data_IF_483805542083
#
_entry.id   IF_483805542083
#
_cell.length_a   1.000
_cell.length_b   1.000
_cell.length_c   1.000
_cell.angle_alpha   90.00
_cell.angle_beta   90.00
_cell.angle_gamma   90.00
#
_symmetry.space_group_name_H-M   'P 1'
#
loop_
_entity.id
_entity.type
_entity.pdbx_description
1 polymer ?
#
# COMPACT_ATOMS: atom_id res chain seq x y z
N UNK A 1 9.37 7.43 -1.70
CA UNK A 1 9.49 8.27 -3.11
C UNK A 1 10.65 7.29 -4.15
N UNK A 2 12.14 7.36 -3.32
CA UNK A 2 13.06 7.06 -4.17
C UNK A 2 13.23 5.66 -4.88
N UNK A 3 12.54 4.68 -4.15
CA UNK A 3 12.29 3.59 -4.12
C UNK A 3 11.26 3.02 -6.09
N UNK A 4 10.10 3.97 -5.48
CA UNK A 4 8.96 4.32 -6.97
C UNK A 4 9.80 5.23 -8.00
N UNK A 5 10.37 6.05 -7.69
CA UNK A 5 10.99 6.49 -8.70
C UNK A 5 11.65 5.58 -10.01
N UNK A 6 12.95 4.94 -9.20
CA UNK A 6 13.98 4.30 -9.65
C UNK A 6 12.97 2.89 -10.28
N UNK A 7 11.49 2.66 -10.08
CA UNK A 7 10.66 1.96 -10.30
C UNK A 7 10.73 2.41 -11.84
N UNK A 8 9.96 3.49 -11.65
CA UNK A 8 9.43 4.53 -12.98
C UNK A 8 10.34 4.62 -14.09
N UNK A 9 11.88 4.66 -13.61
CA UNK A 9 13.23 4.80 -14.65
C UNK A 9 12.83 3.20 -15.27
N UNK A 10 13.30 1.92 -14.42
CA UNK A 10 13.26 0.74 -14.71
C UNK A 10 12.10 0.81 -16.18
N UNK A 11 10.85 0.87 -15.64
CA UNK A 11 9.88 0.47 -16.57
C UNK A 11 10.11 1.50 -17.88
N UNK A 12 10.08 2.85 -17.85
CA UNK A 12 10.79 3.40 -18.90
C UNK A 12 12.07 2.86 -19.71
N UNK A 13 12.92 2.22 -19.60
CA UNK A 13 14.41 1.40 -20.05
C UNK A 13 13.55 0.34 -20.66
N UNK A 14 12.33 -0.15 -20.24
CA UNK A 14 11.81 -1.31 -20.61
C UNK A 14 10.77 -1.54 -21.51
N UNK A 15 9.65 0.02 -21.43
CA UNK A 15 8.70 -0.06 -22.54
C UNK A 15 8.65 1.55 -23.25
N UNK A 16 9.54 2.30 -23.06
CA UNK A 16 9.39 3.68 -23.66
C UNK A 16 10.42 2.92 -25.17
N UNK A 17 11.16 1.93 -25.49
CA UNK A 17 11.62 2.10 -26.79
C UNK A 17 11.00 1.67 -27.64
N UNK A 18 9.32 1.23 -27.26
CA UNK A 18 8.91 0.03 -28.51
C UNK A 18 7.62 0.39 -28.11
N UNK A 19 7.20 0.31 -27.11
CA UNK A 19 5.42 0.11 -26.38
C UNK A 19 4.57 1.25 -26.40
N UNK A 20 5.41 2.07 -25.86
CA UNK A 20 4.65 3.63 -24.92
C UNK A 20 5.56 4.41 -25.88
N UNK A 21 5.11 5.37 -25.96
CA UNK A 21 5.53 7.00 -26.88
C UNK A 21 6.61 7.58 -25.21
N UNK A 22 8.13 8.00 -26.19
CA UNK A 22 8.72 8.43 -25.11
C UNK A 22 8.17 9.42 -23.60
N UNK A 23 7.35 10.25 -24.16
CA UNK A 23 6.28 11.39 -23.66
C UNK A 23 5.01 10.87 -23.12
N UNK A 24 4.76 11.18 -22.24
CA UNK A 24 3.30 10.94 -21.59
C UNK A 24 2.11 11.44 -22.54
N UNK A 25 1.12 10.12 -22.97
CA UNK A 25 0.05 9.91 -23.66
C UNK A 25 -1.14 9.99 -22.82
N UNK A 26 -1.95 10.63 -23.12
CA UNK A 26 -3.73 10.18 -22.08
C UNK A 26 -4.59 8.98 -23.04
N UNK A 27 -3.93 8.96 -24.68
CA UNK A 27 -4.41 8.00 -25.05
C UNK A 27 -3.94 6.82 -24.82
N UNK A 28 -2.70 6.43 -24.61
CA UNK A 28 -1.98 5.17 -24.08
C UNK A 28 -1.58 5.28 -22.77
N UNK A 29 -1.93 5.66 -22.04
CA UNK A 29 -1.27 5.60 -20.57
C UNK A 29 -2.38 5.69 -19.57
N UNK A 30 -3.12 4.96 -18.84
CA UNK A 30 -4.05 5.01 -17.92
C UNK A 30 -3.70 4.50 -16.67
N UNK A 31 -3.89 5.81 -15.65
CA UNK A 31 -2.78 5.12 -14.13
C UNK A 31 -4.46 5.41 -13.17
N UNK A 32 -4.39 4.25 -12.18
CA UNK A 32 -5.41 3.96 -11.27
C UNK A 32 -4.57 3.97 -10.05
N UNK A 33 -5.01 4.48 -9.02
CA UNK A 33 -4.71 4.73 -7.64
C UNK A 33 -5.71 4.15 -6.64
N UNK A 34 -5.24 3.80 -5.58
CA UNK A 34 -6.19 4.16 -4.12
C UNK A 34 -6.17 5.55 -3.70
N UNK A 35 -7.16 5.79 -2.78
CA UNK A 35 -7.48 7.10 -2.39
C UNK A 35 -6.03 7.61 -1.34
N UNK A 36 -5.37 6.44 -0.57
CA UNK A 36 -4.31 6.44 0.28
C UNK A 36 -3.32 7.44 -0.38
N UNK A 37 -2.95 8.52 0.49
CA UNK A 37 -1.78 9.46 0.51
C UNK A 37 -0.59 8.64 -0.07
N UNK A 38 -0.36 7.51 0.54
CA UNK A 38 1.32 6.69 0.10
C UNK A 38 1.04 6.06 -1.20
N UNK A 39 -0.16 5.64 -2.09
CA UNK A 39 -0.62 4.91 -2.74
C UNK A 39 -0.48 6.77 -4.05
N UNK A 40 -1.31 7.51 -3.77
CA UNK A 40 -1.03 8.79 -4.91
C UNK A 40 0.26 9.11 -4.70
N UNK A 41 1.16 9.23 -3.48
CA UNK A 41 2.81 9.51 -3.91
C UNK A 41 3.37 8.71 -4.39
N UNK A 42 3.03 7.33 -4.57
CA UNK A 42 4.07 6.22 -4.80
C UNK A 42 3.68 6.50 -6.31
N UNK A 43 2.73 6.72 -6.79
CA UNK A 43 2.40 6.51 -8.40
C UNK A 43 2.86 8.12 -8.82
N UNK A 44 2.79 9.08 -8.24
CA UNK A 44 3.43 10.20 -8.82
C UNK A 44 5.13 9.68 -8.48
N UNK A 45 5.46 9.45 -7.95
CA UNK A 45 7.16 9.10 -7.86
C UNK A 45 7.56 7.94 -9.25
N UNK A 46 6.76 7.14 -9.55
CA UNK A 46 6.89 6.19 -10.69
C UNK A 46 6.58 7.08 -11.81
N UNK A 47 5.96 7.46 -11.76
CA UNK A 47 5.66 8.62 -13.19
C UNK A 47 6.53 9.70 -13.09
N UNK A 48 7.34 10.02 -12.18
CA UNK A 48 8.17 10.93 -12.17
C UNK A 48 9.60 10.59 -13.04
N UNK A 49 9.89 8.78 -12.92
CA UNK A 49 10.54 8.34 -13.43
C UNK A 49 10.81 7.77 -14.79
N UNK A 50 9.33 7.61 -14.94
CA UNK A 50 8.95 6.76 -16.60
C UNK A 50 8.32 7.94 -17.39
N UNK A 51 8.16 8.67 -17.20
CA UNK A 51 7.99 9.95 -18.22
C UNK A 51 8.77 11.63 -17.23
N UNK A 52 9.92 11.43 -17.53
CA UNK A 52 10.23 12.63 -16.89
C UNK A 52 10.22 13.68 -17.41
N UNK A 53 10.24 14.80 -17.21
CA UNK A 53 9.84 16.67 -18.03
C UNK A 53 10.50 16.64 -18.90
N UNK A 54 10.44 17.21 -20.34
CA UNK A 54 11.00 17.73 -21.34
C UNK A 54 11.52 19.16 -20.74
N UNK A 55 13.03 19.43 -21.16
CA UNK A 55 13.11 20.67 -20.86
C UNK A 55 12.76 21.88 -20.65
N UNK A 56 11.71 22.04 -21.95
CA UNK A 56 10.65 22.95 -22.05
C UNK A 56 9.75 22.74 -21.07
N UNK A 57 9.22 21.83 -20.11
CA UNK A 57 8.27 21.54 -19.46
C UNK A 57 8.17 21.23 -18.16
N UNK A 58 9.73 21.68 -17.65
CA UNK A 58 10.02 21.40 -16.55
C UNK A 58 9.14 22.04 -15.34
N UNK A 59 8.94 22.99 -15.48
CA UNK A 59 8.22 24.77 -14.86
C UNK A 59 6.36 23.63 -14.65
N UNK A 60 6.02 23.36 -15.97
CA UNK A 60 4.67 22.23 -16.08
C UNK A 60 4.76 20.88 -15.34
N UNK A 61 6.03 20.45 -15.84
CA UNK A 61 6.26 18.72 -14.85
C UNK A 61 5.40 18.81 -13.60
N UNK A 62 5.56 19.67 -12.36
CA UNK A 62 4.98 19.20 -11.35
C UNK A 62 3.18 19.38 -11.64
N UNK A 63 3.13 20.27 -12.91
CA UNK A 63 1.83 20.20 -12.47
C UNK A 63 0.88 19.30 -13.68
N UNK A 64 1.44 18.61 -14.74
CA UNK A 64 0.80 18.12 -15.65
C UNK A 64 0.95 16.24 -14.04
N UNK A 65 1.72 16.05 -13.51
CA UNK A 65 1.39 14.73 -13.01
C UNK A 65 0.61 14.73 -11.72
N UNK A 66 0.78 15.85 -11.45
CA UNK A 66 -1.04 16.66 -10.45
C UNK A 66 -2.26 16.33 -11.49
N UNK A 67 -2.11 16.92 -12.89
CA UNK A 67 -3.41 17.24 -13.49
C UNK A 67 -3.65 15.66 -14.26
N UNK A 68 -2.76 14.43 -14.24
CA UNK A 68 -2.75 13.54 -15.10
C UNK A 68 -3.67 12.48 -13.93
N UNK A 69 -3.17 12.51 -12.99
CA UNK A 69 -4.12 11.84 -12.00
C UNK A 69 -5.79 12.10 -11.68
N UNK A 70 -5.91 13.97 -11.80
CA UNK A 70 -7.19 14.42 -12.46
C UNK A 70 -7.75 14.21 -13.38
N UNK A 71 -7.69 14.10 -14.28
CA UNK A 71 -7.80 14.00 -16.03
C UNK A 71 -8.38 12.37 -16.07
N UNK A 72 -7.84 11.63 -15.53
CA UNK A 72 -8.24 10.18 -15.50
C UNK A 72 -9.14 10.36 -14.28
N UNK A 73 -9.39 11.39 -13.85
CA UNK A 73 -11.04 11.51 -12.71
C UNK A 73 -11.44 12.68 -13.61
N UNK A 74 -11.76 12.60 -15.11
CA UNK A 74 -12.41 12.94 -15.82
C UNK A 74 -14.15 12.27 -15.71
N UNK A 75 -14.04 11.29 -15.31
CA UNK A 75 -15.35 10.97 -14.32
C UNK A 75 -14.49 11.26 -12.72
N UNK A 76 -15.18 12.27 -11.96
CA UNK A 76 -15.02 12.57 -10.72
C UNK A 76 -14.74 11.28 -9.78
N UNK A 77 -13.74 10.55 -9.80
CA UNK A 77 -13.85 10.04 -8.26
C UNK A 77 -12.61 10.00 -7.61
N UNK A 78 -12.63 11.88 -7.48
CA UNK A 78 -12.48 12.43 -6.53
C UNK A 78 -13.49 13.00 -5.57
N UNK A 79 -14.45 12.18 -5.18
CA UNK A 79 -15.70 12.68 -3.99
C UNK A 79 -14.45 12.83 -2.59
N UNK A 80 -14.23 13.89 -2.94
CA UNK A 80 -14.37 14.78 -1.59
C UNK A 80 -15.59 15.52 -1.27
N UNK A 81 -16.05 14.44 -0.38
CA UNK A 81 -17.43 15.34 0.35
C UNK A 81 -18.81 14.75 -0.24
N UNK A 82 -19.69 14.29 1.09
CA UNK A 82 -21.02 14.74 1.02
C UNK A 82 -22.32 14.13 0.32
N UNK A 83 -22.84 12.83 0.67
CA UNK A 83 -24.33 12.33 0.17
C UNK A 83 -23.78 11.30 -1.43
N UNK A 84 -24.19 10.26 -1.29
CA UNK A 84 -25.04 9.30 -1.71
C UNK A 84 -24.64 7.80 -1.44
N UNK A 85 -25.77 6.88 -1.55
CA UNK A 85 -25.44 5.34 -1.64
C UNK A 85 -24.47 5.16 -2.72
N UNK A 86 -24.12 5.62 -3.70
CA UNK A 86 -22.80 5.34 -4.31
C UNK A 86 -21.54 5.25 -4.28
N UNK A 87 -21.19 5.43 -3.22
CA UNK A 87 -20.12 5.52 -2.26
C UNK A 87 -18.91 3.93 -2.36
N UNK A 88 -19.47 2.93 -2.46
CA UNK A 88 -19.27 1.67 -2.49
C UNK A 88 -18.86 1.39 -3.97
N UNK A 89 -18.47 1.22 -4.63
CA UNK A 89 -18.62 0.68 -6.12
C UNK A 89 -16.85 0.85 -6.21
N UNK A 90 -16.28 1.86 -6.32
CA UNK A 90 -14.68 2.58 -6.97
C UNK A 90 -13.78 1.57 -6.51
N UNK A 91 -13.94 1.07 -4.97
CA UNK A 91 -12.76 0.87 -4.12
C UNK A 91 -12.44 -0.58 -4.10
N UNK A 92 -13.50 -1.01 -5.21
CA UNK A 92 -13.68 -2.75 -5.10
C UNK A 92 -12.55 -3.06 -5.52
N UNK A 93 -11.51 -2.92 -6.44
CA UNK A 93 -10.68 -3.10 -7.80
C UNK A 93 -9.33 -2.85 -6.92
N UNK A 94 -8.61 -1.97 -6.44
CA UNK A 94 -7.74 -1.47 -5.99
C UNK A 94 -7.72 -1.90 -3.85
N UNK A 95 -8.96 -2.37 -2.93
CA UNK A 95 -8.66 -2.58 -2.03
C UNK A 95 -9.74 -3.63 -1.74
N UNK A 96 -9.13 -5.17 -2.34
CA UNK A 96 -10.32 -6.15 -2.77
C UNK A 96 -10.48 -6.68 -1.47
N UNK A 97 -9.93 -6.73 -0.14
CA UNK A 97 -10.11 -6.64 1.05
C UNK A 97 -11.06 -5.84 2.04
N UNK A 98 -11.26 -4.54 1.42
CA UNK A 98 -12.13 -3.78 2.05
C UNK A 98 -13.49 -3.82 1.69
N UNK A 99 -13.96 -4.61 1.01
CA UNK A 99 -15.21 -5.50 0.69
C UNK A 99 -15.87 -5.81 1.13
N UNK A 100 -17.03 -5.57 1.93
CA UNK A 100 -18.05 -6.65 2.09
C UNK A 100 -18.72 -8.10 1.50
N UNK A 101 -17.88 -8.67 1.70
CA UNK A 101 -18.25 -9.90 0.91
C UNK A 101 -18.34 -11.43 2.46
N UNK A 102 -19.58 -11.80 2.15
CA UNK A 102 -20.19 -12.75 3.56
C UNK A 102 -19.33 -14.31 3.29
N UNK A 103 -18.86 -14.64 2.07
CA UNK A 103 -18.59 -15.77 1.24
C UNK A 103 -16.89 -15.84 1.69
N UNK A 104 -16.54 -14.49 1.32
CA UNK A 104 -14.65 -14.70 1.74
C UNK A 104 -14.85 -14.63 3.34
N UNK A 105 -15.79 -13.50 4.25
CA UNK A 105 -15.56 -13.88 5.10
C UNK A 105 -15.62 -15.03 6.06
N UNK A 106 -16.57 -16.20 5.76
CA UNK A 106 -16.51 -17.40 5.74
C UNK A 106 -15.83 -18.28 5.39
N UNK A 107 -15.09 -18.47 4.35
CA UNK A 107 -13.93 -18.97 3.99
C UNK A 107 -12.67 -18.62 4.60
N UNK A 108 -12.51 -17.33 4.68
CA UNK A 108 -11.25 -16.69 5.63
C UNK A 108 -11.15 -17.15 7.20
N UNK A 109 -12.47 -17.13 7.64
CA UNK A 109 -12.01 -17.48 9.16
C UNK A 109 -12.53 -19.33 9.36
N UNK A 110 -12.77 -19.61 8.42
CA UNK A 110 -12.52 -21.16 8.24
C UNK A 110 -11.34 -21.92 8.00
N UNK A 111 -10.53 -20.85 7.18
CA UNK A 111 -9.11 -21.31 6.42
C UNK A 111 -8.21 -20.66 7.46
N UNK A 112 -8.45 -19.41 8.33
CA UNK A 112 -7.56 -19.12 9.28
C UNK A 112 -7.24 -19.81 10.78
N UNK A 113 -8.70 -19.59 11.12
CA UNK A 113 -8.98 -20.48 12.62
C UNK A 113 -7.92 -21.76 12.73
N UNK A 114 -7.97 -22.30 11.55
CA UNK A 114 -7.25 -23.55 11.89
C UNK A 114 -5.13 -23.07 12.13
N UNK A 115 -5.07 -22.46 11.47
CA UNK A 115 -3.71 -22.36 11.48
C UNK A 115 -3.70 -20.98 12.64
N UNK A 116 -4.14 -20.25 12.72
CA UNK A 116 -4.26 -19.26 13.68
C UNK A 116 -4.00 -19.77 15.23
N UNK A 117 -4.83 -21.45 15.51
CA UNK A 117 -4.78 -22.39 16.73
C UNK A 117 -3.21 -22.69 16.69
N UNK A 118 -2.79 -23.79 15.47
CA UNK A 118 -1.85 -24.08 15.12
C UNK A 118 -0.20 -23.52 15.79
N UNK A 119 -0.39 -22.13 15.56
CA UNK A 119 0.70 -21.08 15.31
C UNK A 119 0.88 -20.28 17.09
N UNK A 120 -0.72 -19.97 17.37
CA UNK A 120 -0.47 -19.77 18.81
C UNK A 120 0.03 -20.44 19.95
N UNK A 121 -0.62 -21.98 19.63
CA UNK A 121 0.17 -23.14 20.04
C UNK A 121 1.23 -23.19 20.32
N UNK A 122 1.67 -23.39 19.38
CA UNK A 122 3.07 -23.59 18.80
C UNK A 122 4.38 -22.39 19.65
N UNK A 123 3.77 -21.27 19.56
CA UNK A 123 4.47 -20.12 19.80
C UNK A 123 4.04 -19.37 21.13
N UNK A 124 3.50 -20.39 22.30
CA UNK A 124 2.61 -19.68 23.31
C UNK A 124 3.12 -19.10 24.00
N UNK A 125 4.29 -18.97 24.04
CA UNK A 125 5.77 -18.90 25.38
C UNK A 125 5.98 -17.10 24.56
N UNK A 126 5.80 -16.98 23.40
CA UNK A 126 6.35 -15.51 22.57
C UNK A 126 5.02 -15.23 22.75
N UNK A 127 3.75 -15.39 22.44
CA UNK A 127 2.38 -14.37 22.82
C UNK A 127 2.04 -14.12 24.44
N UNK A 128 2.92 -14.62 25.47
CA UNK A 128 2.57 -14.62 26.75
C UNK A 128 3.42 -13.48 26.89
N UNK A 129 5.08 -13.68 25.90
CA UNK A 129 6.16 -12.86 26.40
C UNK A 129 5.69 -11.52 25.84
N UNK A 130 4.75 -11.18 24.73
CA UNK A 130 4.58 -9.98 24.08
C UNK A 130 3.34 -9.19 25.10
N UNK A 131 2.73 -10.06 25.28
CA UNK A 131 1.27 -9.60 26.52
C UNK A 131 1.98 -9.02 27.23
N UNK A 132 2.99 -9.56 28.19
CA UNK A 132 4.26 -8.81 29.42
C UNK A 132 4.85 -7.87 28.34
N UNK A 133 5.42 -7.32 27.41
CA UNK A 133 6.60 -6.13 26.97
C UNK A 133 5.73 -5.28 26.58
N UNK A 134 4.87 -5.98 26.01
CA UNK A 134 3.63 -4.29 25.29
C UNK A 134 2.83 -3.99 26.19
N UNK A 135 2.59 -4.41 27.38
CA UNK A 135 1.28 -4.04 28.23
C UNK A 135 -0.20 -4.69 27.63
N UNK A 136 -0.07 -5.27 27.12
CA UNK A 136 -1.45 -5.71 26.32
C UNK A 136 -2.40 -6.86 27.46
N UNK A 137 -1.19 -8.01 27.84
CA UNK A 137 -1.37 -8.50 28.88
C UNK A 137 -1.97 -9.79 28.42
N UNK A 138 -2.94 -10.75 28.86
CA UNK A 138 -3.73 -11.88 28.10
C UNK A 138 -4.74 -11.57 27.22
N UNK A 139 -4.36 -10.63 26.59
CA UNK A 139 -5.45 -10.32 25.71
C UNK A 139 -4.62 -10.03 24.30
N UNK A 140 -3.36 -10.55 24.30
CA UNK A 140 -2.78 -10.56 23.17
C UNK A 140 -3.57 -11.59 21.98
N UNK A 141 -3.59 -11.47 21.23
CA UNK A 141 -4.31 -12.53 19.77
C UNK A 141 -2.98 -12.34 19.06
N UNK A 142 -3.75 -13.44 17.98
CA UNK A 142 -2.75 -13.55 16.54
C UNK A 142 -2.53 -12.19 15.62
N UNK A 143 -3.64 -11.81 15.65
CA UNK A 143 -4.39 -10.07 14.62
C UNK A 143 -3.31 -9.25 15.50
N UNK A 144 -3.44 -9.16 16.96
CA UNK A 144 -2.34 -7.98 18.24
C UNK A 144 -0.75 -8.35 17.07
N UNK A 145 -0.32 -9.60 17.36
CA UNK A 145 1.17 -10.16 16.91
C UNK A 145 1.62 -9.95 15.68
N UNK A 146 0.28 -10.04 14.43
CA UNK A 146 0.76 -9.23 13.35
C UNK A 146 0.85 -7.85 12.93
N UNK A 147 0.02 -7.14 13.95
CA UNK A 147 0.25 -5.42 14.25
C UNK A 147 1.50 -5.27 14.83
N UNK A 148 1.97 -5.86 15.32
CA UNK A 148 3.12 -5.65 16.00
C UNK A 148 4.45 -5.73 15.57
N UNK A 149 4.43 -6.63 14.37
CA UNK A 149 5.40 -7.10 13.50
C UNK A 149 5.39 -6.04 12.65
N UNK A 150 4.76 -4.69 12.16
CA UNK A 150 5.32 -3.33 11.39
C UNK A 150 6.15 -2.64 12.14
N UNK A 151 6.98 -2.95 12.92
CA UNK A 151 8.09 -2.55 14.62
C UNK A 151 9.30 -2.42 13.24
N UNK A 152 8.93 -3.84 12.72
CA UNK A 152 10.43 -3.36 11.76
C UNK A 152 10.51 -2.46 10.47
N UNK A 153 9.75 -1.67 10.42
CA UNK A 153 9.59 -0.53 9.89
C UNK A 153 10.36 0.66 10.23
N UNK A 154 9.91 0.72 11.71
CA UNK A 154 11.11 1.75 12.83
C UNK A 154 12.66 0.93 13.08
N UNK A 155 13.11 -0.66 13.06
CA UNK A 155 14.62 -0.80 12.84
C UNK A 155 15.07 -0.97 11.39
N UNK A 156 14.23 -0.59 10.26
CA UNK A 156 14.64 -0.51 9.08
C UNK A 156 14.93 1.33 8.66
N UNK A 157 14.49 2.07 9.71
CA UNK A 157 14.46 3.31 9.57
C UNK A 157 15.46 3.66 10.64
N UNK A 158 16.27 2.96 11.26
CA UNK A 158 17.53 2.99 12.25
C UNK A 158 16.79 3.89 13.92
N UNK A 159 15.51 3.88 14.30
CA UNK A 159 15.08 4.24 15.46
C UNK A 159 15.05 3.14 16.45
N UNK A 160 15.36 4.23 17.30
CA UNK A 160 15.82 3.37 18.77
C UNK A 160 14.27 2.34 19.16
N UNK A 161 15.03 0.86 19.28
CA UNK A 161 14.16 -0.22 19.74
C UNK A 161 14.49 -0.40 20.86
N UNK A 162 13.56 -1.28 21.83
CA UNK A 162 13.54 -1.95 22.72
C UNK A 162 14.60 -3.07 22.77
N UNK A 163 15.05 -3.66 23.89
CA UNK A 163 15.91 -4.84 23.35
C UNK A 163 15.18 -5.93 23.39
N UNK A 164 14.37 -6.40 23.40
CA UNK A 164 13.28 -7.68 23.43
C UNK A 164 13.20 -7.57 22.04
N UNK A 165 12.91 -7.19 20.74
CA UNK A 165 12.74 -6.48 19.46
C UNK A 165 14.02 -7.30 18.98
N UNK A 166 15.20 -7.69 19.31
CA UNK A 166 15.87 -8.16 18.83
C UNK A 166 16.27 -9.74 19.10
N UNK A 167 15.41 -10.46 20.13
CA UNK A 167 15.53 -11.77 20.77
C UNK A 167 14.83 -12.48 19.32
N UNK A 168 15.56 -13.84 19.66
CA UNK A 168 15.44 -14.54 18.36
C UNK A 168 14.79 -15.66 19.35
N UNK A 169 13.54 -16.29 18.55
CA UNK A 169 12.35 -17.50 19.14
C UNK A 169 12.67 -18.99 18.26
N UNK A 170 13.31 -19.91 19.13
CA UNK A 170 13.48 -20.93 18.22
C UNK A 170 12.22 -21.40 17.32
#
# INVERSE_FOLDING_TARGET
MKQMRQLGEFFRQRYAPWFVSPNFNVTEVHIRSSEADRALTSAQAMLSGFFPPSKNEEFEAGLVLFHLLYKTSGNLDLVMAANSNTFQRTYCLLKPTNFQCPKFSQIKNTVIAKNIEKVTNNYKQLFDFLGNVTGVGSNVTFDTVVELYDIVREVQNNMTQPEWVYKTWP
#
